data_IF_924654982914
#
_entry.id   IF_924654982914
#
_cell.length_a   1.000
_cell.length_b   1.000
_cell.length_c   1.000
_cell.angle_alpha   90.00
_cell.angle_beta   90.00
_cell.angle_gamma   90.00
#
_symmetry.space_group_name_H-M   'P 1'
#
loop_
_entity.id
_entity.type
_entity.pdbx_description
1 polymer ?
#
# COMPACT_ATOMS: atom_id res chain seq x y z
N UNK A 1 -30.80 14.98 43.21
CA UNK A 1 -31.01 14.59 41.75
C UNK A 1 -31.05 13.63 40.82
N UNK A 2 -32.52 13.22 40.54
CA UNK A 2 -32.64 11.90 40.30
C UNK A 2 -32.48 11.90 38.44
N UNK A 3 -31.61 11.49 38.48
CA UNK A 3 -31.35 11.85 36.44
C UNK A 3 -32.51 10.37 35.37
N UNK A 4 -33.08 11.14 35.15
CA UNK A 4 -34.49 10.17 34.14
C UNK A 4 -33.26 8.63 33.39
N UNK A 5 -34.01 7.59 33.06
CA UNK A 5 -33.54 6.42 31.90
C UNK A 5 -32.98 7.48 30.92
N UNK A 6 -33.85 8.00 30.32
CA UNK A 6 -33.78 9.23 28.71
C UNK A 6 -32.73 9.48 28.81
N UNK A 7 -32.39 11.05 30.05
CA UNK A 7 -31.55 11.64 29.92
C UNK A 7 -30.35 10.57 30.32
N UNK A 8 -30.12 9.56 31.01
CA UNK A 8 -28.87 8.73 31.30
C UNK A 8 -28.73 8.21 29.89
N UNK A 9 -29.60 7.39 28.58
CA UNK A 9 -29.24 7.04 27.47
C UNK A 9 -29.17 7.96 26.19
N UNK A 10 -29.35 9.21 26.76
CA UNK A 10 -29.05 10.42 25.42
C UNK A 10 -27.25 10.74 25.97
N UNK A 11 -26.95 10.94 27.12
CA UNK A 11 -25.69 11.50 27.70
C UNK A 11 -24.69 9.97 26.94
N UNK A 12 -25.18 8.60 27.36
CA UNK A 12 -24.51 7.22 26.86
C UNK A 12 -24.56 7.62 25.00
N UNK A 13 -25.25 8.08 24.92
CA UNK A 13 -25.62 8.01 23.36
C UNK A 13 -24.24 9.40 23.02
N UNK A 14 -24.34 10.32 23.32
CA UNK A 14 -23.34 11.30 22.94
C UNK A 14 -21.74 11.08 23.57
N UNK A 15 -21.43 10.16 24.39
CA UNK A 15 -20.57 10.09 24.99
C UNK A 15 -19.67 9.15 23.98
N UNK A 16 -20.48 7.91 23.49
CA UNK A 16 -20.07 7.33 22.58
C UNK A 16 -20.15 7.74 21.57
N UNK A 17 -21.10 8.54 20.76
CA UNK A 17 -20.59 9.26 19.21
C UNK A 17 -19.14 9.85 19.40
N UNK A 18 -19.07 10.78 20.83
CA UNK A 18 -17.61 11.75 20.86
C UNK A 18 -16.62 10.78 21.35
N UNK A 19 -16.45 9.57 21.83
CA UNK A 19 -15.47 8.82 21.60
C UNK A 19 -15.12 7.90 21.14
N UNK A 20 -16.12 7.35 20.26
CA UNK A 20 -15.57 6.98 19.37
C UNK A 20 -15.83 7.11 18.09
N UNK A 21 -17.07 8.13 17.47
CA UNK A 21 -17.55 8.51 16.79
C UNK A 21 -16.06 10.08 16.10
N UNK A 22 -15.60 10.68 17.20
CA UNK A 22 -14.34 11.32 16.75
C UNK A 22 -13.22 10.48 16.53
N UNK A 23 -12.93 10.02 16.50
CA UNK A 23 -11.43 9.07 16.75
C UNK A 23 -11.78 8.08 15.01
N UNK A 24 -12.95 7.73 14.93
CA UNK A 24 -13.34 6.82 13.70
C UNK A 24 -13.52 8.34 12.40
N UNK A 25 -14.48 9.36 12.40
CA UNK A 25 -14.35 10.22 11.71
C UNK A 25 -12.98 10.52 11.05
N UNK A 26 -11.83 10.88 12.15
CA UNK A 26 -10.51 11.10 11.63
C UNK A 26 -10.16 9.86 10.96
N UNK A 27 -10.08 8.60 11.31
CA UNK A 27 -9.51 7.45 10.62
C UNK A 27 -10.29 7.53 9.25
N UNK A 28 -11.40 7.43 9.46
CA UNK A 28 -12.43 7.79 7.86
C UNK A 28 -11.77 8.84 7.76
N UNK A 29 -11.56 10.04 7.16
CA UNK A 29 -11.22 11.04 6.58
C UNK A 29 -9.27 10.94 6.51
N UNK A 30 -8.63 10.18 6.72
CA UNK A 30 -7.44 10.34 6.68
C UNK A 30 -7.28 8.77 5.73
N UNK A 31 -8.25 8.18 5.86
CA UNK A 31 -8.24 6.86 4.82
C UNK A 31 -8.88 7.61 3.24
N UNK A 32 -10.04 8.48 3.31
CA UNK A 32 -10.14 9.00 2.02
C UNK A 32 -9.27 9.78 1.29
N UNK A 33 -8.30 10.65 2.40
CA UNK A 33 -7.37 11.06 1.25
C UNK A 33 -6.54 10.23 1.02
N UNK A 34 -6.41 9.20 1.62
CA UNK A 34 -4.96 8.09 1.70
C UNK A 34 -5.95 7.46 0.22
N UNK A 35 -6.59 7.10 0.21
CA UNK A 35 -7.38 6.82 -1.25
C UNK A 35 -7.23 7.91 -2.22
N UNK A 36 -7.88 9.12 -2.34
CA UNK A 36 -7.58 10.03 -2.93
C UNK A 36 -6.27 9.90 -3.69
N UNK A 37 -5.05 10.02 -2.61
CA UNK A 37 -4.00 10.49 -2.67
C UNK A 37 -3.56 9.30 -3.64
N UNK A 38 -3.78 8.34 -3.55
CA UNK A 38 -3.38 6.61 -4.08
C UNK A 38 -4.13 7.13 -5.97
N UNK A 39 -5.29 7.92 -6.06
CA UNK A 39 -5.29 7.62 -7.42
C UNK A 39 -4.93 8.27 -8.24
N UNK A 40 -3.76 9.59 -7.85
CA UNK A 40 -3.05 10.50 -8.19
C UNK A 40 -2.08 9.54 -8.64
N UNK A 41 -1.75 8.72 -7.79
CA UNK A 41 -0.27 7.71 -8.35
C UNK A 41 -0.82 6.55 -9.28
N UNK A 42 -2.01 5.99 -9.13
CA UNK A 42 -2.28 5.22 -9.92
C UNK A 42 -2.51 5.57 -11.46
N UNK A 43 -3.03 7.06 -11.49
CA UNK A 43 -3.55 7.75 -13.10
C UNK A 43 -2.00 7.95 -13.34
N UNK A 44 -0.82 8.13 -12.71
CA UNK A 44 0.87 8.12 -12.93
C UNK A 44 1.39 7.11 -13.75
N UNK A 45 0.66 5.86 -13.23
CA UNK A 45 1.61 4.74 -13.11
C UNK A 45 0.33 3.42 -13.64
N UNK A 46 -0.82 3.95 -13.90
CA UNK A 46 -1.97 3.39 -14.84
C UNK A 46 -1.68 2.87 -16.16
N UNK A 47 -0.89 3.77 -16.72
CA UNK A 47 -0.31 3.44 -17.74
C UNK A 47 0.83 1.95 -17.68
N UNK A 48 1.18 1.50 -16.79
CA UNK A 48 1.80 0.40 -16.76
C UNK A 48 1.36 -0.19 -15.37
N UNK A 49 0.42 -1.02 -15.57
CA UNK A 49 0.19 -2.52 -15.50
C UNK A 49 0.61 -2.77 -13.54
N UNK A 50 0.31 -2.54 -12.73
CA UNK A 50 0.45 -2.90 -11.17
C UNK A 50 0.08 -4.93 -11.52
N UNK A 51 -0.40 -5.60 -12.00
CA UNK A 51 -0.09 -6.97 -12.02
C UNK A 51 1.30 -7.70 -11.61
N UNK A 52 1.45 -8.95 -10.74
CA UNK A 52 2.57 -9.64 -10.70
C UNK A 52 3.58 -9.17 -12.04
N UNK A 53 4.57 -8.92 -11.93
CA UNK A 53 5.33 -8.73 -12.85
C UNK A 53 5.68 -9.59 -13.93
N UNK A 54 4.78 -9.10 -14.96
CA UNK A 54 4.76 -11.10 -16.36
C UNK A 54 6.05 -10.70 -16.87
N UNK A 55 7.44 -10.03 -16.71
CA UNK A 55 8.42 -9.74 -17.48
C UNK A 55 8.15 -8.23 -18.17
N UNK A 56 7.51 -7.63 -17.66
CA UNK A 56 7.65 -6.39 -18.24
C UNK A 56 9.04 -5.75 -18.10
N UNK A 57 9.91 -5.93 -16.77
CA UNK A 57 11.04 -5.76 -16.42
C UNK A 57 12.41 -6.05 -17.26
N UNK A 58 11.95 -7.53 -17.17
CA UNK A 58 12.98 -8.55 -18.44
C UNK A 58 13.10 -8.00 -19.15
N UNK A 59 11.93 -7.13 -20.34
CA UNK A 59 11.93 -6.81 -21.41
C UNK A 59 12.67 -5.69 -21.54
N UNK A 60 12.58 -4.56 -20.57
CA UNK A 60 13.20 -3.66 -20.76
C UNK A 60 14.92 -3.72 -20.22
N UNK A 61 15.68 -4.56 -19.43
CA UNK A 61 16.57 -5.10 -19.37
C UNK A 61 17.28 -5.47 -20.42
N UNK A 62 16.62 -6.25 -21.43
CA UNK A 62 17.07 -6.99 -22.43
C UNK A 62 17.08 -5.82 -23.59
N UNK A 63 16.30 -5.23 -23.42
CA UNK A 63 16.51 -3.57 -24.71
C UNK A 63 17.69 -3.43 -24.58
N UNK A 64 17.85 -2.65 -23.11
CA UNK A 64 18.75 -1.40 -22.75
C UNK A 64 20.11 -2.25 -22.42
N UNK A 65 20.16 -3.58 -22.38
CA UNK A 65 21.62 -4.34 -22.54
C UNK A 65 21.74 -4.04 -21.30
N UNK A 66 21.60 -4.09 -20.08
CA UNK A 66 21.73 -3.43 -18.68
C UNK A 66 21.67 -5.06 -17.96
N UNK A 67 22.93 -4.99 -17.44
CA UNK A 67 23.08 -6.78 -16.62
C UNK A 67 21.72 -6.55 -15.61
N UNK A 68 21.43 -7.64 -15.59
CA UNK A 68 20.11 -8.11 -14.95
C UNK A 68 19.76 -9.35 -14.33
N UNK A 69 19.68 -9.42 -12.84
CA UNK A 69 19.73 -10.80 -12.19
C UNK A 69 18.69 -11.26 -11.73
N UNK A 70 18.28 -12.42 -12.35
CA UNK A 70 16.79 -12.95 -12.07
C UNK A 70 16.75 -13.66 -10.67
N UNK A 71 16.06 -13.48 -9.66
CA UNK A 71 15.53 -13.90 -8.44
C UNK A 71 15.27 -15.50 -9.07
N UNK A 72 15.95 -15.68 -7.93
CA UNK A 72 16.04 -17.35 -7.15
C UNK A 72 14.54 -17.56 -7.36
N UNK A 73 13.83 -16.93 -6.64
CA UNK A 73 12.63 -17.50 -5.79
C UNK A 73 11.25 -16.86 -6.81
N UNK A 74 11.02 -16.03 -7.45
CA UNK A 74 10.38 -15.46 -8.03
C UNK A 74 10.24 -15.16 -9.31
N UNK A 75 11.44 -15.65 -9.70
CA UNK A 75 11.87 -15.26 -11.31
C UNK A 75 12.14 -14.04 -11.97
N UNK A 76 11.42 -12.80 -10.77
CA UNK A 76 11.78 -11.51 -11.38
C UNK A 76 13.22 -11.04 -11.57
N UNK A 77 13.23 -10.35 -12.48
CA UNK A 77 14.26 -9.29 -13.22
C UNK A 77 15.05 -8.61 -12.10
N UNK A 78 15.69 -8.48 -12.04
CA UNK A 78 16.19 -7.03 -11.00
C UNK A 78 17.65 -6.38 -11.71
N UNK A 79 17.61 -4.98 -11.46
CA UNK A 79 19.18 -4.16 -12.00
C UNK A 79 20.22 -4.40 -11.40
N UNK A 80 21.56 -4.44 -11.97
CA UNK A 80 22.75 -4.59 -10.67
C UNK A 80 22.82 -4.00 -9.50
N UNK A 81 22.30 -2.93 -9.38
CA UNK A 81 22.44 -2.27 -8.35
C UNK A 81 21.22 -2.61 -7.14
N UNK A 82 20.34 -3.82 -7.07
CA UNK A 82 19.48 -4.35 -6.31
C UNK A 82 20.17 -5.44 -5.40
N UNK A 83 20.28 -5.25 -3.72
CA UNK A 83 20.57 -5.74 -2.56
C UNK A 83 19.24 -6.77 -2.43
N UNK A 84 17.95 -6.40 -2.91
CA UNK A 84 16.91 -7.23 -2.65
C UNK A 84 16.27 -6.96 -4.12
N UNK A 85 15.26 -8.72 -4.11
CA UNK A 85 13.82 -8.56 -5.23
C UNK A 85 13.12 -7.66 -5.09
N UNK A 86 12.71 -6.57 -6.05
CA UNK A 86 11.91 -5.39 -6.13
C UNK A 86 10.53 -5.81 -5.70
N UNK A 87 10.39 -7.65 -6.23
CA UNK A 87 8.76 -7.73 -6.12
C UNK A 87 8.66 -8.61 -4.48
N UNK A 88 9.83 -9.73 -4.54
CA UNK A 88 9.43 -10.47 -3.14
C UNK A 88 10.24 -10.60 -2.08
N UNK A 89 11.24 -8.98 -2.14
CA UNK A 89 12.42 -8.91 -1.08
C UNK A 89 12.95 -9.63 -0.56
N UNK A 90 13.36 -10.98 -1.15
CA UNK A 90 13.80 -11.92 -1.01
C UNK A 90 15.86 -11.62 -1.66
N UNK A 91 16.61 -11.53 -0.77
CA UNK A 91 18.13 -11.73 -0.96
C UNK A 91 18.73 -11.87 -2.26
N UNK A 92 18.87 -10.93 -3.60
CA UNK A 92 19.69 -11.17 -4.23
C UNK A 92 20.73 -11.76 -3.85
N UNK A 93 21.47 -13.16 -4.21
CA UNK A 93 22.62 -13.63 -4.21
C UNK A 93 23.22 -13.57 -5.68
N UNK A 94 24.73 -12.87 -5.62
CA UNK A 94 25.56 -12.71 -6.32
C UNK A 94 25.73 -13.46 -7.03
N UNK A 95 25.63 -13.69 -8.72
CA UNK A 95 26.32 -14.75 -9.22
C UNK A 95 27.90 -14.79 -9.08
N UNK A 96 28.43 -16.05 -8.70
CA UNK A 96 30.03 -16.58 -9.01
C UNK A 96 29.96 -16.24 -10.64
#
# INVERSE_FOLDING_TARGET
MAISTAELAVRLLVYLFVLIGAPLSFVLMFRLLDYAAHDTLVEQFSGQQTGPDTGQLNAYFEQAAVEATTCQFCGAANGPDYTYCHNCQERLSPRN
#
